data_IF_363997224615
#
_entry.id   IF_363997224615
#
_cell.length_a   1.000
_cell.length_b   1.000
_cell.length_c   1.000
_cell.angle_alpha   90.00
_cell.angle_beta   90.00
_cell.angle_gamma   90.00
#
_symmetry.space_group_name_H-M   'P 1'
#
loop_
_entity.id
_entity.type
_entity.pdbx_description
1 polymer ?
#
# COMPACT_ATOMS: atom_id res chain seq x y z
N UNK A 1 -31.73 8.79 -3.50
CA UNK A 1 -29.96 10.04 -3.13
C UNK A 1 -29.39 10.13 -4.28
N UNK A 2 -28.97 10.74 -4.36
CA UNK A 2 -28.07 11.46 -5.65
C UNK A 2 -26.93 12.37 -5.26
N UNK A 3 -25.67 12.07 -5.49
CA UNK A 3 -24.68 12.69 -5.22
C UNK A 3 -24.35 14.25 -5.99
N UNK A 4 -24.32 15.05 -4.71
CA UNK A 4 -24.81 16.19 -4.94
C UNK A 4 -23.20 17.62 -5.20
N UNK A 5 -22.32 16.70 -4.33
CA UNK A 5 -21.05 17.59 -4.08
C UNK A 5 -19.97 16.28 -3.79
N UNK A 6 -19.07 17.16 -4.27
CA UNK A 6 -17.42 16.57 -4.37
C UNK A 6 -16.68 17.93 -3.18
N UNK A 7 -15.99 17.20 -2.66
CA UNK A 7 -14.93 18.26 -1.62
C UNK A 7 -13.90 17.49 -1.51
N UNK A 8 -12.58 17.46 -2.16
CA UNK A 8 -11.29 17.07 -1.66
C UNK A 8 -11.08 17.54 -1.04
N UNK A 9 -9.80 16.88 0.03
CA UNK A 9 -9.48 17.92 1.22
C UNK A 9 -7.84 17.02 1.56
N UNK A 10 -7.03 18.34 1.29
CA UNK A 10 -5.53 18.01 1.54
C UNK A 10 -5.02 18.04 2.15
N UNK A 11 -4.38 17.07 3.27
CA UNK A 11 -3.58 17.17 4.52
C UNK A 11 -2.23 17.07 4.24
N UNK A 12 -0.90 17.79 4.37
CA UNK A 12 0.25 17.64 4.37
C UNK A 12 0.33 17.43 5.93
N UNK A 13 1.47 16.13 5.84
CA UNK A 13 2.03 16.20 7.33
C UNK A 13 3.29 15.81 7.30
N UNK A 14 4.42 15.75 8.30
CA UNK A 14 6.18 16.29 8.41
C UNK A 14 6.73 14.53 7.20
N UNK A 15 5.31 13.68 6.74
CA UNK A 15 6.28 12.74 5.78
C UNK A 15 5.42 12.29 4.70
N UNK A 16 4.27 12.39 4.69
CA UNK A 16 3.14 12.17 3.36
C UNK A 16 2.28 13.15 3.03
N UNK A 17 1.96 13.74 1.97
CA UNK A 17 0.57 14.41 1.44
C UNK A 17 -0.29 12.79 1.97
N UNK A 18 -1.54 12.98 2.35
CA UNK A 18 -2.65 12.42 2.56
C UNK A 18 -4.35 13.14 1.74
N UNK A 19 -4.33 12.63 0.91
CA UNK A 19 -5.97 13.42 -0.07
C UNK A 19 -6.90 12.55 0.24
N UNK A 20 -7.73 13.26 0.97
CA UNK A 20 -9.59 13.36 1.15
C UNK A 20 -10.48 13.47 0.55
N UNK A 21 -11.32 12.43 0.22
CA UNK A 21 -12.67 13.09 -0.53
C UNK A 21 -14.12 12.90 0.32
N UNK A 22 -14.36 13.78 0.73
CA UNK A 22 -15.87 14.10 0.95
C UNK A 22 -17.04 14.22 -0.41
N UNK A 23 -17.63 13.58 -0.21
CA UNK A 23 -18.70 13.20 -1.27
C UNK A 23 -20.30 13.45 -0.04
N UNK A 24 -20.66 14.23 -0.46
CA UNK A 24 -22.52 14.75 0.35
C UNK A 24 -23.22 14.53 -0.91
N UNK A 25 -25.22 13.87 -0.66
CA UNK A 25 -25.78 13.43 -1.04
C UNK A 25 -26.83 14.83 -1.14
N UNK A 26 -27.86 14.73 -2.07
CA UNK A 26 -28.99 15.79 -1.95
C UNK A 26 -30.32 15.31 -0.45
N UNK A 27 -30.00 14.10 -0.02
CA UNK A 27 -30.49 13.74 1.55
C UNK A 27 -29.69 14.10 2.08
N UNK A 28 -28.77 14.56 2.55
CA UNK A 28 -27.99 15.36 3.72
C UNK A 28 -26.79 14.15 4.29
N UNK A 29 -26.63 12.92 3.71
CA UNK A 29 -25.69 11.89 3.84
C UNK A 29 -24.27 12.13 3.33
N UNK A 30 -23.79 12.13 3.94
CA UNK A 30 -21.66 12.50 3.65
C UNK A 30 -21.32 11.40 3.92
N UNK A 31 -20.42 10.93 2.80
CA UNK A 31 -19.07 9.95 2.94
C UNK A 31 -17.62 10.05 2.64
N UNK A 32 -16.56 9.38 3.44
CA UNK A 32 -15.55 10.25 3.72
C UNK A 32 -14.97 8.87 3.30
N UNK A 33 -13.74 9.40 2.39
CA UNK A 33 -12.77 8.07 1.86
C UNK A 33 -11.01 8.77 1.87
N UNK A 34 -10.38 8.42 1.75
CA UNK A 34 -8.88 8.40 1.60
C UNK A 34 -7.64 7.84 1.12
N UNK A 35 -6.76 8.74 -0.33
CA UNK A 35 -5.70 7.84 -0.53
C UNK A 35 -4.70 8.65 0.00
N UNK A 36 -3.29 7.50 -0.50
CA UNK A 36 -2.34 8.63 -0.12
C UNK A 36 -2.11 8.92 -1.79
N UNK A 37 -1.81 9.46 -2.33
CA UNK A 37 -0.98 9.72 -3.67
C UNK A 37 0.08 11.02 -3.50
N UNK A 38 1.30 10.65 -4.32
CA UNK A 38 2.10 10.92 -4.43
C UNK A 38 2.21 12.65 -5.78
N UNK A 39 1.25 12.14 -6.27
CA UNK A 39 0.90 12.77 -7.58
C UNK A 39 -0.81 13.89 -7.04
N UNK A 40 -0.80 14.59 -6.05
CA UNK A 40 -1.97 15.02 -5.91
C UNK A 40 -3.07 16.21 -6.84
N UNK A 41 -1.76 16.60 -7.45
CA UNK A 41 -2.81 17.62 -8.35
C UNK A 41 -3.07 17.17 -9.32
N UNK A 42 -2.18 16.59 -9.88
CA UNK A 42 -2.87 15.39 -11.34
C UNK A 42 -4.47 14.80 -10.76
N UNK A 43 -3.98 14.22 -9.56
CA UNK A 43 -5.15 13.28 -8.99
C UNK A 43 -6.67 14.08 -8.35
N UNK A 44 -6.22 15.26 -8.18
CA UNK A 44 -7.43 16.71 -8.06
C UNK A 44 -8.24 16.84 -9.30
N UNK A 45 -6.79 17.25 -10.55
CA UNK A 45 -7.19 17.34 -11.76
C UNK A 45 -8.42 16.35 -12.35
N UNK A 46 -8.00 15.15 -12.23
CA UNK A 46 -8.71 13.62 -12.30
C UNK A 46 -10.30 13.78 -11.52
N UNK A 47 -10.32 14.19 -10.68
CA UNK A 47 -11.39 14.10 -9.39
C UNK A 47 -12.44 15.07 -10.28
N UNK A 48 -11.95 16.74 -10.75
CA UNK A 48 -12.84 17.67 -10.84
C UNK A 48 -13.06 17.54 -12.42
N UNK A 49 -12.40 16.18 -13.25
CA UNK A 49 -13.28 15.84 -14.53
C UNK A 49 -14.02 15.15 -14.37
N UNK A 50 -13.99 13.69 -13.68
CA UNK A 50 -15.30 12.83 -13.38
C UNK A 50 -16.36 13.23 -12.40
N UNK A 51 -15.90 14.11 -11.23
CA UNK A 51 -17.11 15.16 -11.43
C UNK A 51 -18.34 15.12 -12.09
N UNK A 52 -18.16 15.92 -12.52
CA UNK A 52 -18.61 16.60 -13.88
C UNK A 52 -19.30 15.43 -14.53
N UNK A 53 -18.49 14.59 -15.09
CA UNK A 53 -18.89 13.54 -15.99
C UNK A 53 -19.75 12.37 -15.92
N UNK A 54 -19.69 12.29 -14.65
CA UNK A 54 -20.21 10.46 -14.57
C UNK A 54 -20.76 10.52 -12.80
N UNK A 55 -19.98 11.53 -11.95
CA UNK A 55 -20.44 11.84 -10.34
C UNK A 55 -21.53 12.03 -10.10
N UNK A 56 -21.54 13.41 -10.07
CA UNK A 56 -22.83 13.99 -9.76
C UNK A 56 -24.23 13.79 -10.25
N UNK A 57 -25.33 13.38 -9.77
CA UNK A 57 -25.97 13.32 -10.08
C UNK A 57 -26.42 11.38 -10.20
N UNK A 58 -25.01 10.98 -10.03
CA UNK A 58 -25.26 9.05 -9.99
C UNK A 58 -26.21 8.95 -8.33
N UNK A 59 -26.42 7.92 -8.90
CA UNK A 59 -26.85 7.31 -6.81
C UNK A 59 -25.83 6.18 -6.27
N UNK A 60 -25.16 6.69 -5.28
CA UNK A 60 -24.07 6.23 -4.37
C UNK A 60 -24.60 4.86 -4.35
N UNK A 61 -25.72 4.26 -4.17
CA UNK A 61 -25.83 2.42 -4.67
C UNK A 61 -25.68 1.85 -5.56
N UNK A 62 -25.33 3.00 -6.59
CA UNK A 62 -25.04 1.67 -8.24
C UNK A 62 -23.21 2.27 -8.59
N UNK A 63 -22.85 1.51 -7.37
CA UNK A 63 -21.37 1.97 -7.10
C UNK A 63 -20.90 0.81 -8.42
N UNK A 64 -21.39 -0.30 -8.58
CA UNK A 64 -20.51 -1.12 -9.73
C UNK A 64 -20.82 -0.19 -11.10
N UNK A 65 -21.94 0.34 -11.23
CA UNK A 65 -22.24 1.09 -12.39
C UNK A 65 -20.86 2.00 -12.85
N UNK A 66 -21.20 2.87 -11.37
CA UNK A 66 -19.98 3.91 -11.05
C UNK A 66 -18.74 3.76 -11.52
N UNK A 67 -18.04 2.84 -10.85
CA UNK A 67 -16.78 2.25 -11.18
C UNK A 67 -16.49 1.62 -13.01
N UNK A 68 -17.73 0.82 -13.27
CA UNK A 68 -17.50 0.35 -14.54
C UNK A 68 -17.93 0.91 -15.45
N UNK A 69 -18.24 2.46 -15.62
CA UNK A 69 -18.51 3.45 -16.36
C UNK A 69 -16.78 4.12 -16.39
N UNK A 70 -16.35 4.54 -15.39
CA UNK A 70 -15.06 4.84 -15.16
C UNK A 70 -13.79 4.04 -15.59
N UNK A 71 -14.23 2.74 -15.38
CA UNK A 71 -13.05 2.11 -16.26
C UNK A 71 -13.30 2.63 -18.01
N UNK A 72 -14.16 1.83 -18.18
CA UNK A 72 -14.59 1.92 -19.79
C UNK A 72 -14.09 3.73 -20.20
N UNK A 73 -14.67 4.25 -20.00
CA UNK A 73 -14.19 5.83 -19.94
C UNK A 73 -13.04 6.54 -20.31
N UNK A 74 -12.27 5.60 -19.33
CA UNK A 74 -10.53 5.74 -19.59
C UNK A 74 -9.76 4.89 -20.68
N UNK A 75 -10.11 6.03 -21.71
CA UNK A 75 -9.75 4.61 -22.77
C UNK A 75 -7.87 4.46 -22.98
N UNK A 76 -7.55 5.25 -22.22
CA UNK A 76 -5.70 4.69 -22.06
C UNK A 76 -5.70 3.45 -20.96
N UNK A 77 -6.46 3.26 -20.16
CA UNK A 77 -6.55 2.46 -19.19
C UNK A 77 -6.77 3.02 -17.59
N UNK A 78 -6.74 2.44 -16.82
CA UNK A 78 -6.59 2.83 -15.23
C UNK A 78 -5.59 2.45 -14.85
N UNK A 79 -4.57 4.01 -14.04
CA UNK A 79 -3.11 3.41 -13.64
C UNK A 79 -3.64 4.15 -11.65
N UNK A 80 -2.54 4.17 -11.54
CA UNK A 80 -2.11 4.83 -10.10
C UNK A 80 -2.86 6.12 -9.74
N UNK A 81 -2.78 7.71 -10.46
CA UNK A 81 -3.88 8.31 -10.57
C UNK A 81 -5.41 7.82 -10.94
N UNK A 82 -5.73 7.23 -11.68
CA UNK A 82 -7.17 7.02 -12.25
C UNK A 82 -8.01 6.24 -11.19
N UNK A 83 -7.04 4.80 -11.12
CA UNK A 83 -7.48 4.06 -10.21
C UNK A 83 -7.55 4.84 -8.80
N UNK A 84 -6.67 5.46 -8.01
CA UNK A 84 -7.06 6.12 -6.95
C UNK A 84 -8.05 7.10 -6.96
N UNK A 85 -8.60 7.91 -7.75
CA UNK A 85 -9.43 8.71 -8.06
C UNK A 85 -11.07 8.12 -8.01
N UNK A 86 -10.89 6.66 -8.76
CA UNK A 86 -12.03 6.00 -8.81
C UNK A 86 -12.14 5.63 -7.13
N UNK A 87 -11.05 5.08 -6.76
CA UNK A 87 -11.36 4.64 -5.47
C UNK A 87 -11.62 5.06 -4.49
N UNK A 88 -11.76 6.57 -4.40
CA UNK A 88 -11.81 8.02 -3.44
C UNK A 88 -13.60 8.06 -3.86
N UNK A 89 -13.71 8.01 -4.75
CA UNK A 89 -15.32 7.79 -4.62
C UNK A 89 -16.36 6.70 -4.57
N UNK A 90 -15.38 5.53 -4.86
CA UNK A 90 -16.11 4.07 -4.37
C UNK A 90 -16.14 4.31 -2.77
N UNK A 91 -15.22 4.13 -2.25
CA UNK A 91 -14.88 4.03 -1.25
C UNK A 91 -15.82 5.08 -0.37
N UNK A 92 -16.19 6.23 -0.66
CA UNK A 92 -17.23 7.14 -0.03
C UNK A 92 -18.54 6.65 -0.13
N UNK A 93 -18.56 6.23 -1.38
CA UNK A 93 -20.28 5.59 -1.39
C UNK A 93 -20.48 4.52 -0.57
N UNK A 94 -19.11 3.40 -0.72
CA UNK A 94 -19.52 2.62 0.69
C UNK A 94 -19.86 3.04 1.91
N UNK A 95 -19.31 4.22 2.41
CA UNK A 95 -19.44 4.84 3.87
C UNK A 95 -21.02 5.35 3.77
N UNK A 96 -21.17 6.70 2.53
CA UNK A 96 -22.91 6.54 2.40
C UNK A 96 -23.65 5.33 2.67
N UNK A 97 -23.57 4.05 1.75
CA UNK A 97 -24.63 3.40 1.98
C UNK A 97 -24.50 2.64 3.69
N UNK A 98 -23.28 2.46 4.05
CA UNK A 98 -23.41 1.97 5.55
C UNK A 98 -24.07 2.64 6.04
N UNK A 99 -23.93 4.10 6.23
CA UNK A 99 -24.67 5.11 7.52
C UNK A 99 -25.96 4.89 6.64
N UNK A 100 -26.33 4.78 5.44
CA UNK A 100 -28.21 4.70 4.77
C UNK A 100 -28.49 3.37 5.85
N UNK A 101 -27.85 2.45 5.08
CA UNK A 101 -28.38 0.89 6.17
C UNK A 101 -28.09 1.02 7.19
N UNK A 102 -27.44 1.84 7.77
CA UNK A 102 -26.99 1.75 9.51
C UNK A 102 -26.32 0.44 9.80
N UNK A 103 -25.20 0.18 9.10
CA UNK A 103 -24.21 -1.04 9.08
C UNK A 103 -22.88 -0.33 8.80
N UNK A 104 -22.19 -1.19 9.58
CA UNK A 104 -20.46 -0.99 9.03
C UNK A 104 -19.80 -1.63 7.70
N UNK A 105 -19.24 -0.79 7.08
CA UNK A 105 -19.04 -1.48 5.81
C UNK A 105 -18.46 -2.64 5.33
N UNK A 106 -17.80 -2.99 6.32
CA UNK A 106 -16.96 -4.84 6.63
C UNK A 106 -18.33 -5.51 6.15
N UNK A 107 -19.43 -5.42 7.33
CA UNK A 107 -20.69 -6.22 7.16
C UNK A 107 -21.58 -6.55 5.97
N UNK A 108 -21.47 -5.28 4.95
CA UNK A 108 -21.90 -4.70 3.91
C UNK A 108 -21.07 -6.29 2.99
N UNK A 109 -20.01 -5.64 3.23
CA UNK A 109 -18.50 -6.82 2.59
C UNK A 109 -18.50 -8.10 2.75
N UNK A 110 -19.35 -8.73 3.60
CA UNK A 110 -19.62 -10.40 3.88
C UNK A 110 -19.10 -10.79 5.29
N UNK A 111 -18.94 -9.74 6.22
CA UNK A 111 -18.93 -9.75 7.61
C UNK A 111 -17.66 -9.97 8.33
N UNK A 112 -17.48 -10.07 9.40
CA UNK A 112 -15.73 -9.89 9.86
C UNK A 112 -15.09 -11.56 10.09
N UNK A 113 -14.06 -11.95 9.28
CA UNK A 113 -13.38 -13.32 9.67
C UNK A 113 -12.95 -13.61 10.96
N UNK A 114 -12.36 -12.00 11.37
CA UNK A 114 -11.39 -11.98 12.54
C UNK A 114 -11.99 -10.63 12.97
N UNK A 115 -11.83 -10.86 14.46
CA UNK A 115 -12.11 -9.62 15.68
C UNK A 115 -10.86 -8.67 15.89
N UNK A 116 -9.96 -9.42 15.32
CA UNK A 116 -8.55 -8.26 15.60
C UNK A 116 -7.40 -8.38 14.31
N UNK A 117 -6.79 -7.63 13.99
CA UNK A 117 -6.23 -7.64 12.68
C UNK A 117 -4.38 -7.11 13.20
N UNK A 118 -3.57 -8.25 13.03
CA UNK A 118 -2.27 -8.28 13.67
C UNK A 118 -1.59 -6.89 12.42
N UNK A 119 -0.91 -6.25 13.36
CA UNK A 119 -0.10 -5.02 12.89
C UNK A 119 0.96 -5.03 13.19
N UNK A 120 2.15 -4.53 11.79
CA UNK A 120 2.91 -4.50 11.88
C UNK A 120 3.48 -2.88 12.16
N UNK A 121 5.01 -2.69 12.77
CA UNK A 121 5.02 -1.37 13.02
C UNK A 121 6.07 -0.75 11.20
N UNK A 122 6.30 -0.05 10.91
CA UNK A 122 6.64 0.42 9.16
C UNK A 122 6.95 2.06 9.64
N UNK A 123 8.00 3.03 8.75
CA UNK A 123 8.98 4.10 9.24
C UNK A 123 9.42 4.14 10.13
N UNK A 124 9.94 3.20 10.78
CA UNK A 124 10.67 3.51 13.03
C UNK A 124 12.11 3.61 12.03
N UNK A 125 12.31 3.05 10.59
CA UNK A 125 14.13 3.40 10.42
C UNK A 125 14.67 4.68 9.97
N UNK A 126 13.94 5.41 9.96
CA UNK A 126 14.16 6.59 9.47
C UNK A 126 15.86 7.11 10.03
N UNK A 127 16.31 6.68 10.49
CA UNK A 127 17.63 6.89 11.55
C UNK A 127 18.93 6.47 10.77
N UNK A 128 19.91 6.24 10.86
CA UNK A 128 21.46 6.25 10.56
C UNK A 128 21.11 5.14 10.20
N UNK A 129 22.07 4.55 8.72
CA UNK A 129 22.03 3.48 7.93
C UNK A 129 23.39 2.62 9.16
N UNK A 130 23.36 2.33 10.12
CA UNK A 130 24.28 1.78 10.85
C UNK A 130 23.49 0.29 11.89
N UNK A 131 23.79 -0.87 11.98
CA UNK A 131 23.79 -1.66 12.88
C UNK A 131 23.01 -1.32 14.26
N UNK A 132 23.72 -0.50 14.96
CA UNK A 132 23.69 0.39 16.31
C UNK A 132 22.03 1.23 16.08
N UNK A 133 22.19 2.26 15.03
CA UNK A 133 20.75 2.88 15.03
C UNK A 133 19.41 1.99 15.01
N UNK A 134 19.74 0.70 13.46
CA UNK A 134 18.92 0.10 13.54
C UNK A 134 18.10 -0.61 14.53
N UNK A 135 19.06 -1.04 15.48
CA UNK A 135 19.04 -2.15 17.20
C UNK A 135 18.22 -1.05 17.74
N UNK A 136 18.96 0.26 17.94
CA UNK A 136 18.55 0.75 18.83
C UNK A 136 16.52 1.15 19.02
N UNK A 137 16.68 1.50 17.61
CA UNK A 137 14.93 1.83 17.03
C UNK A 137 14.13 0.99 16.76
N UNK A 138 14.72 -0.20 16.66
CA UNK A 138 13.80 -1.78 16.82
C UNK A 138 13.21 -1.99 18.08
N UNK A 139 14.40 -1.93 19.28
CA UNK A 139 14.12 -1.64 20.38
C UNK A 139 12.89 -0.69 20.64
N UNK A 140 12.87 0.43 20.57
CA UNK A 140 11.98 1.16 20.84
C UNK A 140 10.68 0.84 20.44
N UNK A 141 10.33 0.40 19.08
CA UNK A 141 8.99 -0.75 18.68
C UNK A 141 8.83 -1.44 19.08
N UNK A 142 9.85 -2.50 19.36
CA UNK A 142 9.14 -3.33 20.26
C UNK A 142 8.68 -3.42 21.97
N UNK A 143 9.27 -2.02 22.20
CA UNK A 143 8.78 -1.26 23.60
C UNK A 143 7.06 -1.09 23.60
N UNK A 144 6.85 -1.08 22.56
CA UNK A 144 5.82 -0.04 21.86
C UNK A 144 4.66 -1.73 21.82
N UNK A 145 5.30 -2.17 21.92
CA UNK A 145 4.30 -3.66 21.85
C UNK A 145 3.94 -4.91 20.31
N UNK A 146 4.72 -3.86 19.58
CA UNK A 146 4.75 -4.40 18.54
C UNK A 146 5.41 -5.87 18.06
N UNK A 147 4.68 -7.11 17.56
CA UNK A 147 5.20 -8.13 17.28
C UNK A 147 5.59 -8.41 15.61
N UNK A 148 5.85 -7.54 14.99
CA UNK A 148 6.06 -7.82 13.60
C UNK A 148 6.76 -5.87 13.36
N UNK A 149 7.77 -6.01 12.32
CA UNK A 149 8.46 -4.91 11.86
C UNK A 149 8.83 -5.29 10.13
N UNK A 150 8.47 -3.76 9.36
CA UNK A 150 8.39 -3.91 7.97
C UNK A 150 9.81 -2.74 7.98
N UNK A 151 10.80 -3.14 7.56
CA UNK A 151 12.10 -2.16 7.00
C UNK A 151 12.70 -2.55 5.64
N UNK A 152 13.06 -1.47 4.64
CA UNK A 152 13.41 -1.39 3.69
C UNK A 152 14.69 -0.80 4.26
N UNK A 153 16.07 -2.08 3.92
CA UNK A 153 17.36 -2.00 4.31
C UNK A 153 18.52 -1.08 3.48
N UNK A 154 17.75 -1.51 1.86
CA UNK A 154 18.63 -1.21 0.90
C UNK A 154 19.05 0.43 0.46
N UNK A 155 18.58 1.28 0.78
CA UNK A 155 19.29 2.78 0.84
C UNK A 155 18.88 3.11 -0.99
N UNK A 156 19.88 3.65 -1.42
CA UNK A 156 19.66 3.42 -3.11
C UNK A 156 19.84 3.03 -4.02
N UNK A 157 19.91 1.41 -3.03
CA UNK A 157 20.34 0.73 -4.55
C UNK A 157 19.46 0.19 -5.38
N UNK A 158 19.49 0.06 -6.67
CA UNK A 158 18.44 0.36 -7.44
C UNK A 158 19.18 -0.53 -8.94
N UNK A 159 18.69 -1.70 -9.31
CA UNK A 159 18.46 -2.47 -10.44
C UNK A 159 19.63 -3.78 -10.14
N UNK A 160 21.03 -3.22 -9.77
CA UNK A 160 21.93 -4.23 -9.10
C UNK A 160 22.85 -3.36 -7.72
N UNK A 161 23.56 -4.37 -7.08
CA UNK A 161 24.14 -3.57 -5.82
C UNK A 161 25.77 -4.03 -5.52
N UNK A 162 25.83 -2.83 -5.24
CA UNK A 162 27.72 -2.68 -5.07
C UNK A 162 27.61 -3.84 -3.97
N UNK A 163 29.02 -4.43 -3.51
CA UNK A 163 29.23 -5.59 -2.45
C UNK A 163 29.34 -4.77 -1.11
N UNK A 164 29.70 -3.75 -1.12
CA UNK A 164 29.46 -3.36 -0.02
C UNK A 164 28.50 -2.33 0.48
N UNK A 165 27.58 -2.27 -0.03
CA UNK A 165 26.40 -1.60 -0.46
C UNK A 165 25.25 -2.80 0.33
N UNK A 166 25.12 -4.21 -0.35
CA UNK A 166 24.68 -5.19 -0.35
C UNK A 166 24.97 -5.80 1.00
N UNK A 167 26.48 -5.68 1.44
CA UNK A 167 27.07 -6.29 2.86
C UNK A 167 26.68 -5.26 3.83
N UNK A 168 26.29 -4.37 3.50
CA UNK A 168 25.75 -3.28 4.77
C UNK A 168 24.15 -3.57 5.16
N UNK A 169 23.54 -3.57 4.28
CA UNK A 169 22.03 -4.45 3.98
C UNK A 169 21.86 -4.95 4.77
N UNK A 170 22.64 -6.15 4.38
CA UNK A 170 22.10 -7.98 5.24
C UNK A 170 22.79 -7.30 6.76
N UNK A 171 23.51 -6.80 7.08
CA UNK A 171 24.25 -6.34 8.76
C UNK A 171 23.19 -5.65 9.13
N UNK A 172 22.39 -4.55 8.28
CA UNK A 172 21.43 -3.92 9.24
C UNK A 172 20.12 -4.93 9.37
N UNK A 173 19.86 -6.34 8.47
CA UNK A 173 18.99 -7.32 9.02
C UNK A 173 19.29 -8.17 10.07
N UNK A 174 21.13 -8.28 10.08
CA UNK A 174 21.46 -9.65 11.19
C UNK A 174 20.95 -8.49 12.31
N UNK A 175 21.58 -7.30 12.13
CA UNK A 175 21.57 -6.45 13.55
C UNK A 175 20.00 -6.42 14.26
N UNK A 176 19.01 -6.39 13.26
CA UNK A 176 17.78 -6.34 13.51
C UNK A 176 17.47 -7.29 14.74
N UNK A 177 17.43 -8.55 13.56
CA UNK A 177 17.16 -10.10 14.37
C UNK A 177 17.82 -10.06 15.67
N UNK A 178 19.37 -9.37 15.87
CA UNK A 178 19.68 -10.29 16.67
C UNK A 178 19.17 -9.17 18.14
N UNK A 179 18.82 -8.28 18.31
CA UNK A 179 18.14 -7.40 19.10
C UNK A 179 16.51 -7.92 19.29
N UNK A 180 15.51 -8.25 18.07
CA UNK A 180 14.37 -8.73 18.41
C UNK A 180 13.92 -10.09 19.00
N UNK A 181 15.08 -10.87 18.82
CA UNK A 181 15.17 -12.05 18.58
C UNK A 181 13.95 -12.85 17.54
N UNK A 182 14.01 -14.30 18.00
CA UNK A 182 13.14 -15.14 16.31
C UNK A 182 11.59 -15.30 16.75
N UNK A 183 11.04 -15.28 17.86
CA UNK A 183 9.45 -14.45 17.91
C UNK A 183 8.78 -13.48 17.38
N UNK A 184 10.16 -11.90 16.90
CA UNK A 184 9.36 -11.33 15.86
C UNK A 184 9.36 -11.13 14.35
N UNK A 185 8.67 -10.81 13.93
CA UNK A 185 8.48 -11.07 12.44
C UNK A 185 8.98 -9.92 12.10
N UNK A 186 10.14 -9.83 10.98
CA UNK A 186 10.80 -9.18 10.61
C UNK A 186 10.37 -9.01 8.67
N UNK A 187 9.85 -7.96 8.02
CA UNK A 187 9.46 -8.07 6.74
C UNK A 187 10.27 -7.16 5.72
N UNK A 188 10.93 -7.65 5.40
CA UNK A 188 11.29 -7.12 4.19
C UNK A 188 10.91 -6.53 2.55
N UNK A 189 11.23 -5.14 2.58
CA UNK A 189 10.46 -3.91 1.66
C UNK A 189 12.24 -4.32 0.61
N UNK A 190 11.46 -4.85 -0.74
CA UNK A 190 12.38 -3.87 -1.61
C UNK A 190 11.97 -3.40 -2.98
N UNK A 191 10.58 -2.00 -2.36
CA UNK A 191 9.88 -2.03 -3.31
C UNK A 191 10.39 -1.63 -4.83
N UNK A 192 10.21 -3.24 -5.57
CA UNK A 192 10.26 -3.19 -6.86
C UNK A 192 11.50 -3.03 -7.87
N UNK A 193 12.61 -2.80 -7.55
CA UNK A 193 14.04 -2.17 -7.77
C UNK A 193 14.85 -2.79 -8.45
N UNK A 194 14.73 -4.26 -8.11
CA UNK A 194 16.33 -4.95 -8.47
C UNK A 194 15.78 -6.10 -9.58
N UNK A 195 17.01 -5.99 -10.22
CA UNK A 195 16.83 -6.94 -11.44
C UNK A 195 16.68 -8.66 -10.64
N UNK A 196 15.63 -9.19 -11.61
CA UNK A 196 15.41 -10.67 -10.82
C UNK A 196 16.80 -11.66 -10.14
N UNK A 197 17.94 -11.47 -10.93
CA UNK A 197 19.39 -11.94 -10.53
C UNK A 197 19.83 -11.22 -8.62
N UNK A 198 19.45 -9.96 -8.57
CA UNK A 198 20.26 -8.51 -7.88
C UNK A 198 19.45 -9.47 -6.42
N UNK A 199 17.53 -9.87 -6.72
CA UNK A 199 16.59 -9.83 -5.58
C UNK A 199 16.67 -11.25 -4.91
N UNK A 200 17.38 -12.24 -6.04
CA UNK A 200 17.49 -13.80 -5.47
C UNK A 200 18.60 -13.69 -4.74
N UNK A 201 19.82 -12.68 -5.09
CA UNK A 201 20.80 -12.57 -4.74
C UNK A 201 20.88 -12.57 -3.37
N UNK A 202 20.29 -11.09 -2.83
CA UNK A 202 19.77 -10.55 -1.87
C UNK A 202 18.71 -11.32 -1.00
N UNK A 203 17.68 -11.99 -1.08
CA UNK A 203 17.25 -12.53 -1.06
C UNK A 203 17.81 -14.37 0.00
N UNK A 204 18.63 -14.10 -0.58
CA UNK A 204 19.95 -15.57 0.07
C UNK A 204 20.39 -15.11 0.77
N UNK A 205 21.02 -14.39 0.82
CA UNK A 205 21.85 -13.60 2.10
C UNK A 205 21.12 -13.19 3.61
N UNK A 206 19.43 -12.86 2.63
CA UNK A 206 18.55 -12.78 4.07
C UNK A 206 18.15 -14.42 4.84
N UNK A 207 18.26 -15.43 3.75
CA UNK A 207 17.95 -16.50 4.71
C UNK A 207 17.83 -16.71 5.91
N UNK A 208 19.12 -17.01 6.46
CA UNK A 208 19.88 -17.29 7.56
C UNK A 208 19.02 -16.52 9.25
N UNK A 209 18.47 -14.91 8.77
CA UNK A 209 17.46 -13.98 9.55
C UNK A 209 15.92 -14.11 9.58
N UNK A 210 15.79 -15.45 9.24
CA UNK A 210 14.56 -15.74 8.83
C UNK A 210 13.44 -14.48 8.59
N UNK A 211 13.42 -13.87 7.33
CA UNK A 211 12.29 -12.71 7.26
C UNK A 211 11.34 -13.12 6.80
N UNK A 212 9.85 -12.51 7.48
CA UNK A 212 8.41 -13.66 7.52
C UNK A 212 8.15 -13.73 5.92
N UNK A 213 8.48 -12.37 5.24
CA UNK A 213 8.61 -12.18 3.70
C UNK A 213 9.81 -11.30 3.02
N UNK A 214 9.71 -10.98 1.46
CA UNK A 214 10.09 -10.06 1.17
C UNK A 214 9.54 -9.64 0.13
N UNK A 215 9.11 -8.36 0.03
CA UNK A 215 8.48 -7.63 -0.39
C UNK A 215 8.86 -6.45 -1.95
N UNK A 216 8.21 -7.28 -3.19
CA UNK A 216 8.03 -6.67 -4.32
C UNK A 216 9.94 -6.79 -4.86
N UNK A 217 10.33 -7.94 -4.46
CA UNK A 217 11.73 -7.83 -4.88
C UNK A 217 12.32 -7.89 -6.31
N UNK A 218 11.29 -7.40 -7.57
CA UNK A 218 11.31 -7.37 -8.63
C UNK A 218 10.19 -6.52 -9.55
N UNK A 219 10.44 -5.37 -9.74
CA UNK A 219 8.98 -4.46 -10.63
C UNK A 219 7.66 -5.51 -10.80
N UNK A 220 6.46 -4.58 -10.04
CA UNK A 220 5.22 -5.61 -9.98
C UNK A 220 4.90 -5.44 -11.35
N UNK A 221 4.95 -4.85 -12.21
CA UNK A 221 4.52 -4.55 -13.55
C UNK A 221 5.17 -6.33 -14.76
N UNK A 222 6.15 -6.24 -14.25
CA UNK A 222 6.98 -7.57 -14.83
C UNK A 222 6.54 -8.95 -13.98
N UNK A 223 5.28 -9.72 -14.84
CA UNK A 223 5.04 -10.98 -13.71
C UNK A 223 5.87 -12.27 -14.09
N UNK A 224 6.73 -11.80 -15.49
CA UNK A 224 7.24 -13.26 -15.55
C UNK A 224 8.76 -12.92 -14.60
N UNK A 225 9.28 -11.82 -14.33
CA UNK A 225 9.98 -11.72 -13.63
C UNK A 225 9.99 -11.93 -12.09
N UNK A 226 8.44 -11.57 -11.42
CA UNK A 226 8.27 -11.69 -10.51
C UNK A 226 8.28 -13.65 -10.12
N UNK A 227 7.26 -14.21 -11.08
CA UNK A 227 7.41 -15.88 -11.57
C UNK A 227 8.44 -16.24 -11.22
N UNK A 228 9.86 -15.77 -11.45
CA UNK A 228 11.28 -15.89 -11.48
C UNK A 228 11.86 -15.83 -10.62
N UNK A 229 11.43 -14.92 -9.66
CA UNK A 229 11.81 -14.66 -8.34
C UNK A 229 11.67 -15.42 -7.29
N UNK A 230 10.10 -15.24 -7.45
CA UNK A 230 9.59 -16.15 -6.46
C UNK A 230 9.94 -18.03 -6.13
N UNK A 231 9.94 -18.55 -7.92
CA UNK A 231 10.32 -19.82 -8.03
C UNK A 231 12.09 -20.19 -7.23
N UNK A 232 12.61 -18.85 -6.81
CA UNK A 232 13.99 -19.11 -6.62
C UNK A 232 14.52 -18.16 -5.44
N UNK A 233 13.66 -17.38 -4.75
CA UNK A 233 13.48 -17.20 -3.30
C UNK A 233 12.92 -17.70 -2.45
N UNK A 234 13.35 -18.56 -1.02
CA UNK A 234 12.81 -19.51 -0.24
C UNK A 234 12.58 -18.94 0.74
N UNK A 235 12.33 -17.47 1.01
CA UNK A 235 11.48 -16.71 1.94
C UNK A 235 10.35 -16.24 0.78
N UNK A 236 8.50 -16.30 1.40
CA UNK A 236 7.44 -15.83 1.13
C UNK A 236 8.03 -15.09 0.57
N UNK A 237 6.84 -14.23 -1.09
CA UNK A 237 6.98 -13.21 -1.83
C UNK A 237 5.43 -12.66 -1.28
N UNK A 238 5.99 -11.17 -0.72
CA UNK A 238 4.53 -10.18 -0.46
C UNK A 238 4.61 -9.53 -2.23
N UNK A 239 3.51 -9.33 -2.58
CA UNK A 239 3.25 -8.01 -3.42
C UNK A 239 1.47 -7.59 -3.38
N UNK A 240 1.68 -6.54 -4.10
CA UNK A 240 -0.13 -6.26 -4.18
C UNK A 240 -0.18 -4.73 -3.91
N UNK A 241 0.60 -3.62 -3.65
CA UNK A 241 0.76 -2.46 -3.56
C UNK A 241 0.54 -1.29 -4.57
N UNK A 242 0.89 -1.95 -5.69
CA UNK A 242 0.92 -1.20 -7.16
C UNK A 242 0.01 -2.25 -7.85
N UNK A 243 -1.20 -2.88 -7.47
CA UNK A 243 -1.86 -3.90 -8.37
C UNK A 243 -3.14 -2.25 -8.18
N UNK A 244 -3.93 -2.22 -9.17
CA UNK A 244 -5.06 -1.29 -9.24
C UNK A 244 -6.17 -2.00 -9.57
N UNK A 245 -6.56 -3.15 -10.43
CA UNK A 245 -7.65 -3.70 -10.92
C UNK A 245 -7.82 -5.66 -10.09
N UNK A 246 -8.46 -5.97 -9.78
CA UNK A 246 -8.81 -7.58 -9.74
C UNK A 246 -8.72 -8.34 -11.41
N UNK A 247 -8.38 -7.88 -12.08
CA UNK A 247 -7.53 -8.67 -13.08
C UNK A 247 -6.19 -8.83 -13.16
N UNK A 248 -5.50 -7.87 -12.46
CA UNK A 248 -3.93 -7.69 -11.62
C UNK A 248 -3.39 -9.33 -10.65
N UNK A 249 -4.69 -9.81 -10.36
CA UNK A 249 -4.28 -10.63 -9.24
C UNK A 249 -4.19 -12.18 -9.40
N UNK A 250 -4.95 -12.56 -10.60
CA UNK A 250 -5.27 -13.59 -11.46
C UNK A 250 -3.95 -14.07 -12.13
#
# INVERSE_FOLDING_TARGET
>A
MKIAKLTPLVLGTPWRTLTYLKVETDEGLTGVSEVRSIRTDALLGYLKQIEKRYVLGSDPFDVERLVQRAFVDDFLRVNDITGAGIALVEMACWDIIGKAVKQPVYKLLGGACREKIKAYANGWYTVERTPEAFSEAAKKVIAKGYKALKVDPFGSGFYEMERAEKNRSVSLIEAIRGTVGPDVEILVEMHGRFSPATAIDLAHDLEPFKPSWVEEPVPADNLEAMAKAAAKINIPVASGERIHTRHETR
#
